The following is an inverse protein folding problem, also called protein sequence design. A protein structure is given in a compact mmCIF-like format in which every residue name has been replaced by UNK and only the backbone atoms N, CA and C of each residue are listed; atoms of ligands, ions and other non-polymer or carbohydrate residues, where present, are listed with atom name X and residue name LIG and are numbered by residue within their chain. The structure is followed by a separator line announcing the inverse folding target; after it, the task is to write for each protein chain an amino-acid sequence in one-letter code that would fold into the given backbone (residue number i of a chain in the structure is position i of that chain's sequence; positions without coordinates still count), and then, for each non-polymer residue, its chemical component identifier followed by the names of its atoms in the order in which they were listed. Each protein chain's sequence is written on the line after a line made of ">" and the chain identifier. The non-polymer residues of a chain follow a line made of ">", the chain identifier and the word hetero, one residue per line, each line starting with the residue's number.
data_IF_442343180721
#
_entry.id   IF_442343180721
#
_cell.length_a   1.000
_cell.length_b   1.000
_cell.length_c   1.000
_cell.angle_alpha   90.00
_cell.angle_beta   90.00
_cell.angle_gamma   90.00
#
_symmetry.space_group_name_H-M   'P 1'
#
loop_
_entity.id
_entity.type
_entity.pdbx_description
1 polymer ?
#
# COMPACT_ATOMS: atom_id res chain seq x y z
N UNK A 1 2.37 25.58 25.15
CA UNK A 1 3.53 25.37 23.85
C UNK A 1 2.60 25.87 22.39
N UNK A 2 2.54 26.63 21.95
CA UNK A 2 2.30 26.68 20.40
C UNK A 2 2.67 26.06 19.20
N UNK A 3 2.48 25.02 18.79
CA UNK A 3 3.44 23.73 18.13
C UNK A 3 3.84 24.77 17.29
N UNK A 4 4.75 24.40 16.78
CA UNK A 4 6.03 25.10 15.72
C UNK A 4 5.21 24.87 14.33
N UNK A 5 5.06 25.66 13.47
CA UNK A 5 4.51 26.38 12.36
C UNK A 5 4.59 25.25 10.98
N UNK A 6 5.70 24.84 11.17
CA UNK A 6 6.29 23.51 10.33
C UNK A 6 5.97 22.28 10.81
N UNK A 7 5.86 21.89 12.29
CA UNK A 7 5.21 20.49 12.86
C UNK A 7 3.56 20.35 12.23
N UNK A 8 2.46 21.79 12.36
CA UNK A 8 1.72 21.82 12.13
C UNK A 8 1.76 21.66 10.39
N UNK A 9 2.35 22.06 9.39
CA UNK A 9 2.12 21.58 8.21
C UNK A 9 2.66 20.21 7.88
N UNK A 10 3.51 19.94 8.58
CA UNK A 10 3.83 18.44 8.26
C UNK A 10 2.53 17.60 8.57
N UNK A 11 2.12 17.62 10.31
CA UNK A 11 0.76 16.77 11.07
C UNK A 11 -0.50 17.27 9.52
N UNK A 12 -0.60 18.51 9.15
CA UNK A 12 -1.45 18.67 8.14
C UNK A 12 -1.12 17.42 6.47
N UNK A 13 -0.17 17.50 6.31
CA UNK A 13 0.17 16.85 5.17
C UNK A 13 0.16 15.49 5.52
N UNK A 14 0.41 14.99 6.38
CA UNK A 14 0.52 13.66 7.15
C UNK A 14 -1.45 12.77 7.16
N UNK A 15 -1.76 13.73 7.57
CA UNK A 15 -3.43 13.53 8.15
C UNK A 15 -4.05 13.79 6.85
N UNK A 16 -3.76 14.22 5.61
CA UNK A 16 -4.50 14.32 3.98
C UNK A 16 -4.05 13.15 3.35
N UNK A 17 -2.79 12.67 3.71
CA UNK A 17 -2.50 11.77 2.45
C UNK A 17 -2.81 10.11 3.70
N UNK A 18 -3.30 10.28 4.70
CA UNK A 18 -3.66 9.21 5.71
C UNK A 18 -4.91 8.75 5.13
N UNK A 19 -5.91 9.94 5.34
CA UNK A 19 -7.32 10.30 4.61
C UNK A 19 -7.30 9.72 3.04
N UNK A 20 -6.36 10.21 2.24
CA UNK A 20 -6.79 9.82 0.69
C UNK A 20 -6.57 8.33 0.61
N UNK A 21 -5.74 7.63 1.68
CA UNK A 21 -5.59 6.58 1.57
C UNK A 21 -6.68 5.61 1.91
N UNK A 22 -7.28 5.65 3.42
CA UNK A 22 -8.37 5.56 3.74
C UNK A 22 -9.12 5.03 3.11
N UNK A 23 -9.48 5.79 2.00
CA UNK A 23 -10.74 6.13 0.46
C UNK A 23 -10.16 5.36 0.14
N UNK A 24 -8.97 5.53 -0.45
CA UNK A 24 -8.76 4.62 -1.57
C UNK A 24 -9.01 3.14 -1.34
N UNK A 25 -8.47 3.13 0.00
CA UNK A 25 -8.60 1.43 0.56
C UNK A 25 -9.89 0.63 0.90
N UNK A 26 -10.83 1.70 1.18
CA UNK A 26 -12.38 1.76 1.07
C UNK A 26 -13.35 1.45 -0.10
N UNK A 27 -12.45 2.23 -0.89
CA UNK A 27 -12.92 2.27 -2.52
C UNK A 27 -12.77 1.23 -3.27
N UNK A 28 -11.48 0.51 -3.15
CA UNK A 28 -10.92 -0.94 -3.66
C UNK A 28 -11.17 -1.96 -3.11
N UNK A 29 -11.52 -2.34 -1.95
CA UNK A 29 -12.30 -3.06 -0.98
C UNK A 29 -13.70 -3.80 -1.77
N UNK A 30 -14.46 -2.78 -1.92
CA UNK A 30 -15.90 -3.49 -2.25
C UNK A 30 -15.90 -3.77 -4.10
N UNK A 31 -14.68 -3.26 -4.75
CA UNK A 31 -14.53 -3.36 -5.79
C UNK A 31 -14.00 -4.72 -6.42
N UNK A 32 -13.22 -5.08 -4.95
CA UNK A 32 -12.62 -6.50 -5.60
C UNK A 32 -13.50 -7.65 -5.53
N UNK A 33 -14.67 -7.50 -4.07
CA UNK A 33 -15.26 -8.50 -3.57
C UNK A 33 -16.49 -8.53 -4.84
N UNK A 34 -16.35 -8.57 -6.04
CA UNK A 34 -17.41 -8.37 -6.77
C UNK A 34 -16.54 -8.92 -8.33
N UNK A 35 -15.35 -8.57 -8.65
CA UNK A 35 -14.75 -8.53 -9.83
C UNK A 35 -13.25 -9.68 -9.67
N UNK A 36 -12.81 -9.94 -10.49
CA UNK A 36 -11.48 -10.37 -10.59
C UNK A 36 -10.32 -9.69 -10.21
N UNK A 37 -9.89 -10.12 -9.52
CA UNK A 37 -8.58 -9.18 -9.00
C UNK A 37 -7.45 -8.81 -9.94
N UNK A 38 -7.85 -7.46 -9.96
CA UNK A 38 -6.88 -7.06 -11.01
C UNK A 38 -5.41 -6.86 -10.61
N UNK A 39 -4.50 -7.30 -10.59
CA UNK A 39 -2.92 -7.49 -10.64
C UNK A 39 -2.52 -5.94 -10.26
N UNK A 40 -2.69 -5.02 -11.81
CA UNK A 40 -2.67 -3.56 -11.73
C UNK A 40 -2.76 -2.71 -10.28
N UNK A 41 -4.14 -3.13 -10.08
CA UNK A 41 -5.11 -2.66 -8.53
C UNK A 41 -4.43 -2.63 -7.75
N UNK A 42 -3.71 -4.22 -7.88
CA UNK A 42 -3.23 -4.45 -6.43
C UNK A 42 -1.43 -3.93 -6.24
N UNK A 43 -1.08 -4.20 -7.44
CA UNK A 43 0.43 -3.39 -7.05
C UNK A 43 -0.01 -1.81 -7.28
N UNK A 44 -0.55 -0.73 -7.50
CA UNK A 44 -0.53 0.18 -7.30
C UNK A 44 -1.27 0.51 -5.41
N UNK A 45 -1.78 -0.70 -5.06
CA UNK A 45 -2.18 -0.32 -3.39
C UNK A 45 -1.33 -0.83 -2.57
N UNK A 46 0.15 -2.03 -3.15
CA UNK A 46 1.19 -2.40 -2.61
C UNK A 46 1.90 -1.06 -2.63
N UNK A 47 2.01 -0.06 -4.04
CA UNK A 47 2.86 0.80 -3.80
C UNK A 47 2.78 2.09 -2.82
N UNK A 48 0.91 1.96 -2.52
CA UNK A 48 0.81 3.17 -1.90
C UNK A 48 0.65 3.15 -0.60
N UNK A 49 0.92 1.77 -0.15
CA UNK A 49 1.50 1.07 1.47
C UNK A 49 2.65 0.95 1.63
N UNK A 50 3.31 0.97 1.15
CA UNK A 50 5.16 1.23 0.65
C UNK A 50 4.89 2.78 0.98
N UNK A 51 4.51 3.54 0.27
CA UNK A 51 4.69 5.10 0.30
C UNK A 51 4.42 5.29 1.95
N UNK A 52 3.54 4.72 2.19
CA UNK A 52 2.69 5.12 3.53
C UNK A 52 3.44 4.56 4.96
N UNK A 53 4.67 3.67 5.14
CA UNK A 53 5.60 2.91 5.81
C UNK A 53 4.22 1.73 6.65
N UNK A 54 2.85 1.63 5.48
CA UNK A 54 2.19 0.70 5.76
C UNK A 54 2.80 -0.89 5.11
N UNK A 55 3.75 -1.04 5.94
CA UNK A 55 4.97 -2.48 5.58
C UNK A 55 4.35 -3.61 5.67
N UNK A 56 3.23 -4.05 6.40
CA UNK A 56 2.30 -5.04 6.48
C UNK A 56 1.27 -5.22 5.46
N UNK A 57 0.70 -4.55 5.37
CA UNK A 57 -0.33 -4.24 4.06
C UNK A 57 0.37 -4.16 2.91
N UNK A 58 1.54 -3.56 2.65
CA UNK A 58 2.29 -3.57 1.46
C UNK A 58 2.75 -5.02 1.01
N UNK A 59 3.36 -5.49 2.08
CA UNK A 59 4.03 -7.05 2.03
C UNK A 59 2.35 -8.15 1.67
N UNK A 60 1.47 -7.75 2.06
CA UNK A 60 0.37 -8.97 1.97
C UNK A 60 -0.18 -8.63 0.46
N UNK A 61 -0.30 -7.19 -0.22
CA UNK A 61 -0.54 -7.16 -1.23
C UNK A 61 0.12 -8.13 -1.99
N UNK A 62 1.68 -6.92 -2.69
CA UNK A 62 2.30 -7.60 -3.16
C UNK A 62 2.67 -9.61 -3.16
N UNK A 63 2.19 -9.69 -2.10
CA UNK A 63 2.07 -11.16 -1.82
C UNK A 63 0.99 -11.81 -3.10
N UNK A 64 -0.16 -11.06 -2.67
CA UNK A 64 -1.25 -11.89 -3.47
C UNK A 64 -1.61 -11.46 -5.08
N UNK A 65 -0.67 -10.20 -5.66
CA UNK A 65 -0.06 -9.81 -6.80
C UNK A 65 0.63 -11.43 -7.36
N UNK A 66 1.78 -11.22 -6.49
CA UNK A 66 2.63 -12.35 -7.01
C UNK A 66 1.85 -13.74 -7.16
N UNK A 67 0.80 -14.26 -5.96
CA UNK A 67 0.22 -15.60 -6.19
C UNK A 67 -1.27 -15.49 -7.81
N UNK A 68 -1.55 -14.66 -8.32
CA UNK A 68 -2.39 -14.50 -9.22
C UNK A 68 -1.58 -14.33 -10.22
N UNK A 69 -0.64 -13.33 -10.32
CA UNK A 69 0.38 -14.15 -11.42
C UNK A 69 1.39 -13.54 -11.22
N UNK A 70 3.10 -14.53 -11.08
CA UNK A 70 4.01 -13.84 -11.05
C UNK A 70 4.95 -13.21 -12.06
N UNK A 71 4.61 -13.14 -13.35
CA UNK A 71 5.36 -12.69 -14.45
C UNK A 71 4.53 -11.40 -14.55
N UNK A 72 3.92 -10.46 -13.84
CA UNK A 72 3.04 -9.36 -13.83
C UNK A 72 3.49 -8.44 -12.25
N UNK A 73 4.57 -9.27 -11.81
CA UNK A 73 5.01 -8.63 -10.39
C UNK A 73 6.40 -7.59 -11.08
N UNK A 74 6.12 -6.31 -10.64
CA UNK A 74 7.48 -5.58 -11.12
C UNK A 74 8.85 -6.00 -10.37
N UNK A 75 10.02 -5.83 -11.10
CA UNK A 75 11.08 -5.96 -9.70
C UNK A 75 11.70 -5.66 -9.12
N UNK A 76 10.85 -4.12 -8.98
CA UNK A 76 10.24 -3.20 -7.95
C UNK A 76 9.83 -3.82 -6.38
N UNK A 77 8.55 -4.30 -6.81
CA UNK A 77 7.58 -5.37 -5.78
C UNK A 77 8.59 -6.47 -5.35
N UNK A 78 9.18 -7.09 -6.29
CA UNK A 78 9.99 -8.88 -5.49
C UNK A 78 11.21 -8.13 -5.00
N UNK A 79 11.74 -7.12 -4.96
CA UNK A 79 12.93 -6.32 -4.71
C UNK A 79 12.28 -6.41 -2.86
N UNK A 80 10.97 -5.29 -2.96
CA UNK A 80 10.64 -4.61 -1.31
C UNK A 80 9.94 -6.55 -0.68
N UNK A 81 9.67 -7.22 -1.75
CA UNK A 81 8.90 -8.21 -0.77
C UNK A 81 10.92 -9.37 -0.35
N UNK A 82 11.67 -9.50 -1.06
CA UNK A 82 12.74 -9.72 -0.45
C UNK A 82 13.48 -9.03 0.25
N UNK A 83 13.34 -7.47 0.67
CA UNK A 83 13.86 -6.90 1.37
C UNK A 83 13.11 -7.03 2.43
N UNK A 84 11.87 -8.37 2.68
CA UNK A 84 11.40 -7.94 3.83
C UNK A 84 10.83 -9.45 4.39
N UNK A 85 11.52 -10.27 3.97
CA UNK A 85 10.77 -11.63 4.34
C UNK A 85 10.34 -11.78 5.68
N UNK A 86 9.92 -11.40 6.88
CA UNK A 86 9.67 -11.65 8.09
C UNK A 86 8.19 -11.75 8.16
N UNK A 87 7.38 -11.79 7.40
CA UNK A 87 5.78 -12.04 7.55
C UNK A 87 5.24 -13.12 6.65
N UNK A 88 6.27 -14.46 6.20
CA UNK A 88 5.55 -15.33 5.54
C UNK A 88 5.82 -16.62 6.66
N UNK A 89 4.30 -16.36 7.66
CA UNK A 89 4.31 -17.11 8.56
C UNK A 89 2.32 -17.16 8.55
#
# INVERSE_FOLDING_TARGET
>A
MKTDPTEQMVQAFTQKMRETYVMLGKSLIPMMSNTPEDIQTLLELGEVYETLGCTREAIATYERARQLNPDCLPESAQAFLDAHPGLQT
#
